data_IF_990897272825
#
_entry.id   IF_990897272825
#
_cell.length_a   1.000
_cell.length_b   1.000
_cell.length_c   1.000
_cell.angle_alpha   90.00
_cell.angle_beta   90.00
_cell.angle_gamma   90.00
#
_symmetry.space_group_name_H-M   'P 1'
#
loop_
_entity.id
_entity.type
_entity.pdbx_description
1 polymer ?
#
# COMPACT_ATOMS: atom_id res chain seq x y z
N UNK A 1 12.14 -1.37 10.63
CA UNK A 1 12.99 -0.32 11.09
C UNK A 1 13.32 0.32 10.29
N UNK A 2 13.68 1.85 10.17
CA UNK A 2 14.05 2.35 9.19
C UNK A 2 15.40 3.36 9.81
N UNK A 3 16.46 3.29 9.46
CA UNK A 3 17.48 3.99 9.80
C UNK A 3 18.17 5.16 9.18
N UNK A 4 18.33 6.42 9.39
CA UNK A 4 19.18 7.34 9.09
C UNK A 4 19.22 7.56 7.17
N UNK A 5 17.37 7.06 6.87
CA UNK A 5 17.01 7.33 5.20
C UNK A 5 17.14 8.44 4.78
N UNK A 6 17.90 8.27 3.62
CA UNK A 6 17.91 9.88 2.82
C UNK A 6 17.52 9.58 1.42
N UNK A 7 16.64 10.12 0.91
CA UNK A 7 16.37 10.17 -0.55
C UNK A 7 16.42 11.26 -0.89
N UNK A 8 16.83 11.59 -2.30
CA UNK A 8 16.99 12.79 -3.07
C UNK A 8 16.73 12.50 -4.30
N UNK A 9 15.85 13.55 -4.83
CA UNK A 9 15.81 14.14 -6.79
C UNK A 9 17.15 15.10 -6.85
N UNK A 10 17.45 14.75 -8.10
CA UNK A 10 18.69 14.94 -8.82
C UNK A 10 17.81 15.58 -10.47
N UNK A 11 17.62 16.93 -10.42
CA UNK A 11 17.19 17.58 -11.40
C UNK A 11 17.62 18.65 -12.00
N UNK A 12 18.22 18.89 -13.10
CA UNK A 12 19.34 19.67 -13.69
C UNK A 12 20.40 19.31 -12.21
N UNK A 13 20.69 20.96 -12.23
CA UNK A 13 21.99 21.40 -11.68
C UNK A 13 21.43 21.34 -10.13
N UNK A 14 20.33 20.96 -9.72
CA UNK A 14 19.63 21.04 -8.62
C UNK A 14 19.46 19.90 -7.56
N UNK A 15 19.42 19.70 -6.21
CA UNK A 15 18.88 18.46 -5.31
C UNK A 15 18.34 18.79 -4.76
N UNK A 16 16.93 18.18 -4.55
CA UNK A 16 16.45 18.05 -3.44
C UNK A 16 16.35 17.32 -2.64
N UNK A 17 16.65 17.10 -1.37
CA UNK A 17 16.10 16.37 -0.05
C UNK A 17 15.00 16.39 0.42
N UNK A 18 14.56 15.33 -0.30
CA UNK A 18 13.01 15.01 -0.03
C UNK A 18 13.20 14.17 1.10
N UNK A 19 13.69 13.15 1.81
CA UNK A 19 13.71 12.75 2.91
C UNK A 19 15.76 12.79 3.62
N UNK A 20 15.93 13.06 4.54
CA UNK A 20 17.26 13.50 5.43
C UNK A 20 17.22 13.24 6.45
N UNK A 21 17.32 11.97 6.78
CA UNK A 21 18.05 11.40 7.87
C UNK A 21 16.74 10.81 8.85
N UNK A 22 16.18 10.36 7.75
CA UNK A 22 14.66 9.18 9.19
C UNK A 22 14.79 8.27 9.25
N UNK A 23 14.35 8.25 10.76
CA UNK A 23 14.50 7.13 11.65
C UNK A 23 13.54 6.77 12.47
N UNK A 24 13.45 5.41 12.34
CA UNK A 24 12.04 4.71 13.47
C UNK A 24 12.09 3.41 13.14
N UNK A 25 11.38 2.62 14.15
CA UNK A 25 10.93 1.38 14.75
C UNK A 25 9.63 1.34 14.72
N UNK A 26 8.95 0.13 14.01
CA UNK A 26 7.69 0.37 13.67
C UNK A 26 7.49 -1.61 14.49
N UNK A 27 7.07 -1.70 15.50
CA UNK A 27 7.00 -2.95 16.41
C UNK A 27 5.36 -3.30 16.05
N UNK A 28 5.80 -4.80 16.13
CA UNK A 28 4.75 -6.21 15.70
C UNK A 28 3.35 -5.61 16.30
N UNK A 29 2.06 -5.08 15.98
CA UNK A 29 0.80 -5.15 16.79
C UNK A 29 0.63 -3.53 16.88
N UNK A 30 1.41 -2.91 16.53
CA UNK A 30 1.80 -1.06 16.18
C UNK A 30 1.22 -0.42 15.17
N UNK A 31 0.85 0.25 15.32
CA UNK A 31 0.14 1.59 14.54
C UNK A 31 1.30 2.46 14.46
N UNK A 32 2.09 2.90 13.94
CA UNK A 32 2.68 4.35 13.35
C UNK A 32 2.34 5.49 12.74
N UNK A 33 2.12 6.36 12.86
CA UNK A 33 1.45 7.80 12.44
C UNK A 33 2.69 8.60 12.01
N UNK A 34 2.60 8.51 10.74
CA UNK A 34 4.09 10.18 10.23
C UNK A 34 3.25 11.09 9.71
N UNK A 35 3.76 12.11 10.64
CA UNK A 35 2.43 13.44 10.20
C UNK A 35 3.50 14.64 9.68
N UNK A 36 3.23 15.45 8.52
CA UNK A 36 3.98 16.40 8.06
C UNK A 36 2.91 17.32 7.42
N UNK A 37 3.91 18.81 6.84
CA UNK A 37 2.56 19.50 5.84
C UNK A 37 3.04 18.82 4.36
N UNK A 38 2.15 18.75 3.25
CA UNK A 38 2.18 19.27 2.18
C UNK A 38 3.45 19.27 1.76
N UNK A 39 4.03 18.00 0.77
CA UNK A 39 5.43 18.32 0.18
C UNK A 39 6.13 18.23 1.75
N UNK A 40 6.05 17.78 2.52
CA UNK A 40 7.20 17.64 3.55
C UNK A 40 8.05 15.97 3.45
N UNK A 41 7.86 15.13 2.26
CA UNK A 41 7.97 13.97 1.60
C UNK A 41 7.70 12.90 2.67
N UNK A 42 6.52 12.91 3.03
CA UNK A 42 5.84 11.65 3.52
C UNK A 42 5.69 10.44 2.61
N UNK A 43 4.97 10.80 1.24
CA UNK A 43 4.37 9.95 -0.15
C UNK A 43 6.13 9.75 -0.48
N UNK A 44 7.31 10.23 -0.54
CA UNK A 44 8.37 9.97 -0.99
C UNK A 44 8.70 9.03 0.12
N UNK A 45 9.24 8.94 1.53
CA UNK A 45 9.53 8.18 2.33
C UNK A 45 8.91 6.72 2.11
N UNK A 46 7.64 6.45 2.39
CA UNK A 46 6.44 5.29 1.83
C UNK A 46 7.22 5.22 0.57
N UNK A 47 7.05 5.21 -0.56
CA UNK A 47 7.42 4.65 -1.67
C UNK A 47 9.20 4.01 -1.83
N UNK A 48 9.80 5.31 -0.75
CA UNK A 48 11.40 4.69 -0.98
C UNK A 48 11.24 2.96 0.56
N UNK A 49 10.32 3.25 1.05
CA UNK A 49 10.10 1.90 1.58
C UNK A 49 10.62 0.34 0.52
N UNK A 50 9.67 0.89 -0.49
CA UNK A 50 9.45 -0.43 -1.16
C UNK A 50 9.94 -0.19 -3.12
N UNK A 51 11.12 1.06 -2.27
CA UNK A 51 11.73 1.41 -3.93
C UNK A 51 11.15 1.39 -4.85
N UNK A 52 9.40 2.19 -5.03
CA UNK A 52 8.61 2.18 -6.22
C UNK A 52 8.85 3.27 -6.71
N UNK A 53 10.08 4.33 -6.28
CA UNK A 53 10.64 6.04 -6.98
C UNK A 53 10.78 5.40 -8.21
N UNK A 54 10.60 6.29 -9.29
CA UNK A 54 12.07 6.36 -9.98
C UNK A 54 13.22 6.94 -10.21
N UNK A 55 13.66 5.76 -10.76
CA UNK A 55 15.01 6.48 -10.51
C UNK A 55 15.75 6.14 -11.56
N UNK A 56 16.44 6.80 -12.51
CA UNK A 56 16.40 8.37 -12.11
C UNK A 56 15.05 8.84 -12.14
N UNK A 57 14.10 10.16 -11.39
CA UNK A 57 15.38 11.54 -10.88
C UNK A 57 16.10 10.87 -9.42
N UNK A 58 14.68 9.81 -8.96
CA UNK A 58 15.45 9.69 -7.10
C UNK A 58 16.14 9.08 -7.12
N UNK A 59 17.21 9.05 -5.95
CA UNK A 59 17.85 8.17 -5.58
C UNK A 59 18.03 8.53 -3.92
N UNK A 60 18.08 6.56 -3.57
CA UNK A 60 18.41 6.50 -2.22
C UNK A 60 20.14 7.17 -1.69
N UNK A 61 20.31 7.89 -0.94
CA UNK A 61 21.82 7.91 -0.98
C UNK A 61 22.62 7.76 0.47
N UNK A 62 21.61 7.15 1.33
CA UNK A 62 22.21 6.96 2.59
C UNK A 62 20.78 5.98 3.53
N UNK A 63 21.25 5.10 4.48
CA UNK A 63 19.90 4.55 5.26
C UNK A 63 20.13 3.12 5.03
N UNK A 64 19.02 2.32 6.26
CA UNK A 64 18.96 1.01 6.31
C UNK A 64 17.38 0.90 6.45
N UNK A 65 16.73 0.12 5.57
CA UNK A 65 15.46 -0.34 6.26
C UNK A 65 15.05 -1.91 6.54
N UNK A 66 15.39 -2.23 7.42
CA UNK A 66 15.30 -3.69 8.12
C UNK A 66 14.01 -4.24 7.91
N UNK A 67 13.62 -4.88 7.20
CA UNK A 67 12.46 -6.14 7.75
C UNK A 67 12.69 -7.26 7.85
N UNK A 68 12.48 -8.13 9.06
CA UNK A 68 12.53 -9.37 9.16
C UNK A 68 13.99 -9.43 9.50
N UNK A 69 15.23 -8.45 9.48
CA UNK A 69 16.59 -8.54 10.25
C UNK A 69 17.47 -8.27 8.65
N UNK A 70 16.89 -8.70 7.40
CA UNK A 70 16.82 -7.91 5.99
C UNK A 70 16.93 -6.42 5.92
N UNK A 71 18.30 -6.05 5.07
CA UNK A 71 17.67 -5.02 4.12
C UNK A 71 17.25 -4.76 3.17
N UNK A 72 16.17 -4.11 2.75
CA UNK A 72 15.33 -3.81 1.69
C UNK A 72 15.93 -3.44 0.48
N UNK A 73 16.66 -2.17 0.93
CA UNK A 73 17.74 -1.73 -0.05
C UNK A 73 18.78 -2.35 -0.58
N UNK A 74 19.05 -3.09 -0.16
CA UNK A 74 20.67 -4.34 -0.74
C UNK A 74 19.88 -5.37 -1.07
N UNK A 75 18.40 -6.19 -1.48
CA UNK A 75 17.59 -6.89 -2.05
C UNK A 75 17.50 -6.47 -2.91
N UNK A 76 17.93 -7.71 -3.92
CA UNK A 76 17.72 -8.15 -5.45
C UNK A 76 16.00 -7.87 -6.00
N UNK A 77 16.28 -7.24 -7.00
CA UNK A 77 14.81 -6.87 -7.85
C UNK A 77 14.03 -8.38 -7.21
N UNK A 78 13.82 -9.37 -8.11
CA UNK A 78 13.66 -10.60 -7.74
C UNK A 78 12.86 -11.01 -6.29
N UNK A 79 14.01 -10.70 -5.05
CA UNK A 79 13.68 -10.53 -3.63
C UNK A 79 12.69 -9.80 -3.11
N UNK A 80 13.04 -8.70 -3.96
CA UNK A 80 11.85 -7.76 -3.38
C UNK A 80 10.67 -7.67 -4.00
N UNK A 81 10.53 -8.48 -5.02
CA UNK A 81 9.14 -8.77 -5.77
C UNK A 81 8.49 -9.91 -5.36
N UNK A 82 8.89 -10.20 -4.12
CA UNK A 82 8.31 -11.26 -3.22
C UNK A 82 7.89 -10.60 -2.19
N UNK A 83 8.17 -9.71 -1.56
CA UNK A 83 8.09 -8.88 -0.74
C UNK A 83 6.48 -7.84 -0.84
N UNK A 84 7.28 -6.84 -2.14
CA UNK A 84 5.83 -5.91 -2.62
C UNK A 84 4.40 -6.47 -2.65
N UNK A 85 3.54 -6.65 -1.88
CA UNK A 85 2.28 -6.81 -2.10
C UNK A 85 1.87 -8.10 -1.07
N UNK A 86 2.94 -9.30 -1.09
CA UNK A 86 3.19 -10.29 -0.34
C UNK A 86 2.88 -9.77 0.96
N UNK A 87 4.72 -9.45 1.17
CA UNK A 87 4.65 -8.98 3.00
C UNK A 87 4.81 -7.53 3.71
N UNK A 88 4.83 -6.67 2.32
CA UNK A 88 4.81 -5.70 2.56
C UNK A 88 3.97 -4.84 1.63
N UNK A 89 2.13 -4.23 1.70
CA UNK A 89 1.56 -3.93 0.68
C UNK A 89 1.21 -2.23 1.33
N UNK A 90 1.18 -1.75 -0.23
CA UNK A 90 0.62 0.50 -0.18
C UNK A 90 -0.29 0.18 -0.32
N UNK A 91 -1.49 0.97 0.53
CA UNK A 91 -2.69 1.68 -0.69
C UNK A 91 -2.13 3.02 -0.23
N UNK A 92 -2.12 3.51 -1.98
CA UNK A 92 -1.72 5.00 -2.60
C UNK A 92 -2.74 5.86 -2.47
N UNK A 93 -1.88 7.01 -2.38
CA UNK A 93 -3.13 8.29 -2.34
C UNK A 93 -4.53 8.52 -3.12
N UNK A 94 -4.49 8.02 -4.07
CA UNK A 94 -5.14 7.99 -5.64
C UNK A 94 -5.52 6.84 -6.09
N UNK A 95 -6.52 6.54 -6.06
CA UNK A 95 -7.47 5.49 -6.32
C UNK A 95 -7.17 5.27 -8.05
N UNK A 96 -7.74 6.55 -8.18
CA UNK A 96 -8.27 6.63 -10.42
C UNK A 96 -6.79 6.41 -10.50
N UNK A 97 -5.62 6.97 -10.01
CA UNK A 97 -4.24 6.49 -11.02
C UNK A 97 -3.70 5.11 -10.32
N UNK A 98 -4.40 4.55 -9.22
CA UNK A 98 -3.45 3.14 -8.50
C UNK A 98 -4.81 2.30 -9.86
N UNK A 99 -5.80 2.14 -9.46
CA UNK A 99 -6.40 1.05 -10.49
C UNK A 99 -6.73 0.95 -11.63
N UNK A 100 -6.01 0.01 -12.86
CA UNK A 100 -5.93 -0.60 -14.08
C UNK A 100 -7.55 -0.39 -14.15
N UNK A 101 -7.66 0.69 -15.44
CA UNK A 101 -9.04 1.37 -16.22
C UNK A 101 -9.64 0.36 -17.10
N UNK A 102 -8.69 -0.97 -17.75
CA UNK A 102 -9.33 -1.71 -18.42
C UNK A 102 -9.29 -3.56 -17.97
N UNK A 103 -8.69 -3.52 -16.34
CA UNK A 103 -9.03 -4.47 -15.94
C UNK A 103 -10.11 -4.35 -15.12
N UNK A 104 -11.03 -5.26 -14.76
CA UNK A 104 -12.21 -5.80 -13.50
C UNK A 104 -11.44 -5.74 -12.38
N UNK A 105 -12.48 -5.32 -11.51
CA UNK A 105 -11.67 -4.82 -9.73
C UNK A 105 -11.37 -6.39 -9.55
N UNK A 106 -11.82 -7.48 -9.49
CA UNK A 106 -12.06 -8.65 -9.31
C UNK A 106 -10.60 -9.25 -10.19
N UNK A 107 -10.26 -9.02 -11.38
CA UNK A 107 -9.01 -8.83 -11.93
C UNK A 107 -7.84 -8.95 -10.91
N UNK A 108 -7.75 -7.48 -10.61
CA UNK A 108 -6.52 -6.50 -10.08
C UNK A 108 -6.19 -7.47 -8.69
N UNK A 109 -7.58 -8.13 -8.04
CA UNK A 109 -7.42 -8.87 -6.37
C UNK A 109 -6.50 -10.20 -7.25
N UNK A 110 -7.45 -10.69 -7.93
CA UNK A 110 -6.63 -12.04 -8.16
C UNK A 110 -5.44 -11.83 -9.20
N UNK A 111 -5.04 -11.09 -9.67
CA UNK A 111 -3.60 -11.28 -10.23
C UNK A 111 -2.61 -11.06 -8.84
N UNK A 112 -2.87 -10.50 -7.50
CA UNK A 112 -1.59 -10.36 -6.71
C UNK A 112 -1.71 -11.80 -6.05
N UNK A 113 -3.33 -12.16 -5.57
CA UNK A 113 -3.44 -13.40 -4.93
C UNK A 113 -2.76 -15.00 -5.73
N UNK A 114 -2.89 -14.98 -7.42
CA UNK A 114 -2.18 -15.55 -8.22
C UNK A 114 -0.59 -15.45 -7.88
N UNK A 115 -0.09 -14.62 -8.05
CA UNK A 115 0.99 -13.86 -7.96
C UNK A 115 2.26 -14.85 -7.26
N UNK A 116 1.43 -14.06 -6.06
CA UNK A 116 1.88 -14.64 -4.46
C UNK A 116 1.53 -15.79 -3.57
N UNK A 117 0.38 -16.66 -4.11
CA UNK A 117 -0.20 -17.06 -3.13
C UNK A 117 -0.05 -18.44 -3.79
N UNK A 118 0.11 -19.93 -4.02
CA UNK A 118 0.10 -20.96 -4.77
C UNK A 118 -1.21 -21.16 -5.34
N UNK A 119 -2.44 -20.14 -5.69
CA UNK A 119 -4.00 -20.57 -5.83
C UNK A 119 -3.92 -20.06 -7.15
N UNK A 120 -5.28 -21.06 -7.64
CA UNK A 120 -5.71 -21.03 -9.18
C UNK A 120 -6.25 -19.70 -9.26
N UNK A 121 -6.70 -19.57 -10.70
CA UNK A 121 -7.50 -18.19 -11.08
C UNK A 121 -8.98 -18.26 -10.51
N UNK A 122 -9.23 -19.28 -10.18
CA UNK A 122 -10.94 -19.80 -9.71
C UNK A 122 -10.91 -19.48 -8.26
N UNK A 123 -9.97 -20.26 -7.87
CA UNK A 123 -9.60 -19.62 -5.69
C UNK A 123 -9.60 -18.18 -5.71
N UNK A 124 -8.28 -17.67 -6.16
CA UNK A 124 -8.18 -16.29 -6.27
C UNK A 124 -8.99 -15.44 -6.83
N UNK A 125 -10.58 -15.68 -7.17
CA UNK A 125 -11.37 -14.82 -7.75
C UNK A 125 -12.56 -14.86 -6.56
N UNK A 126 -12.67 -16.22 -6.15
CA UNK A 126 -13.33 -16.43 -5.15
C UNK A 126 -13.06 -15.82 -4.02
N UNK A 127 -11.66 -15.73 -3.76
CA UNK A 127 -11.11 -15.13 -2.57
C UNK A 127 -10.96 -13.32 -2.74
N UNK A 128 -11.68 -12.82 -4.31
CA UNK A 128 -11.32 -11.61 -4.35
C UNK A 128 -13.16 -11.31 -4.06
N UNK A 129 -14.04 -11.95 -3.99
CA UNK A 129 -15.49 -11.56 -3.72
C UNK A 129 -15.82 -11.35 -2.36
N UNK A 130 -15.08 -12.23 -1.51
CA UNK A 130 -14.79 -12.11 -0.20
C UNK A 130 -13.88 -11.17 0.33
N UNK A 131 -13.35 -11.00 -0.21
CA UNK A 131 -12.29 -9.36 0.38
C UNK A 131 -12.80 -8.14 0.16
N UNK A 132 -13.76 -8.08 -1.00
CA UNK A 132 -14.73 -7.30 -1.70
C UNK A 132 -15.72 -6.80 -0.45
N UNK A 133 -16.49 -8.09 0.23
CA UNK A 133 -17.16 -8.36 0.94
C UNK A 133 -17.10 -7.76 2.36
N UNK A 134 -15.60 -7.85 2.86
CA UNK A 134 -14.96 -7.55 3.53
C UNK A 134 -14.89 -6.26 3.97
N UNK A 135 -14.66 -5.77 2.83
CA UNK A 135 -14.05 -4.02 2.65
C UNK A 135 -15.25 -3.59 2.97
N UNK A 136 -16.68 -4.04 2.47
CA UNK A 136 -18.07 -3.73 3.04
C UNK A 136 -18.61 -2.88 1.64
N UNK A 137 -17.62 -3.38 0.20
CA UNK A 137 -18.71 -3.13 -1.27
C UNK A 137 -19.58 -4.09 -1.37
N UNK A 138 -21.37 -2.99 -1.52
CA UNK A 138 -22.19 -3.78 -1.99
C UNK A 138 -22.34 -4.97 -3.34
N UNK A 139 -23.32 -6.16 -2.68
CA UNK A 139 -23.37 -7.09 -3.90
C UNK A 139 -21.68 -7.68 -4.96
N UNK A 140 -20.78 -7.68 -4.02
CA UNK A 140 -19.44 -8.15 -4.28
C UNK A 140 -19.35 -9.31 -5.69
N UNK A 141 -20.07 -10.02 -5.36
CA UNK A 141 -20.57 -11.41 -6.53
C UNK A 141 -20.55 -11.01 -7.72
N UNK A 142 -21.20 -9.52 -8.10
CA UNK A 142 -21.63 -8.88 -9.35
C UNK A 142 -20.56 -8.10 -9.15
N UNK A 143 -20.40 -7.17 -8.37
CA UNK A 143 -19.04 -5.99 -8.77
C UNK A 143 -17.79 -6.61 -8.75
N UNK A 144 -17.65 -8.15 -8.27
CA UNK A 144 -16.04 -8.46 -8.73
C UNK A 144 -15.91 -8.34 -10.24
N UNK A 145 -16.47 -8.24 -11.21
CA UNK A 145 -16.67 -8.03 -12.63
C UNK A 145 -16.65 -6.62 -12.95
N UNK A 146 -16.95 -5.33 -12.57
CA UNK A 146 -17.36 -4.20 -12.60
C UNK A 146 -15.86 -3.94 -12.89
N UNK A 147 -15.56 -2.61 -13.87
CA UNK A 147 -14.53 -1.81 -14.06
C UNK A 147 -13.97 -0.90 -12.76
N UNK A 148 -12.83 -0.39 -12.70
CA UNK A 148 -13.03 0.79 -11.85
C UNK A 148 -13.92 1.66 -12.28
N UNK A 149 -14.32 2.52 -13.59
CA UNK A 149 -15.01 3.80 -13.41
C UNK A 149 -16.38 3.49 -13.38
N UNK A 150 -16.61 2.19 -13.06
CA UNK A 150 -18.08 1.83 -12.66
C UNK A 150 -18.11 1.40 -11.00
N UNK A 151 -17.32 2.06 -9.92
CA UNK A 151 -16.77 2.00 -8.98
C UNK A 151 -17.20 4.02 -8.62
N UNK A 152 -18.32 4.15 -7.45
CA UNK A 152 -18.01 5.40 -6.52
C UNK A 152 -16.42 5.55 -6.38
N UNK A 153 -16.33 6.95 -5.67
CA UNK A 153 -15.06 7.23 -5.15
C UNK A 153 -14.22 6.41 -3.95
N UNK A 154 -15.35 6.17 -3.13
CA UNK A 154 -15.54 5.30 -1.73
C UNK A 154 -15.40 3.88 -2.14
N UNK A 155 -15.99 3.95 -3.02
CA UNK A 155 -15.86 1.99 -3.87
C UNK A 155 -14.29 1.83 -3.87
N UNK A 156 -14.25 2.78 -4.90
CA UNK A 156 -12.60 2.24 -5.93
C UNK A 156 -11.50 2.59 -4.49
N UNK A 157 -11.66 3.55 -3.21
CA UNK A 157 -10.82 3.24 -2.28
C UNK A 157 -10.82 2.07 -1.83
N UNK A 158 -12.13 1.23 -1.49
CA UNK A 158 -12.30 0.66 -0.87
C UNK A 158 -12.00 -0.88 -1.76
N UNK A 159 -11.78 -1.16 -3.02
CA UNK A 159 -11.05 -1.65 -3.65
C UNK A 159 -9.61 -2.29 -3.63
N UNK A 160 -9.26 -1.15 -3.42
CA UNK A 160 -7.45 -0.67 -3.88
C UNK A 160 -7.25 -1.10 -1.91
N UNK A 161 -7.90 -0.82 -1.11
CA UNK A 161 -7.81 -1.41 0.26
C UNK A 161 -7.83 -3.04 0.30
N UNK A 162 -9.00 -3.90 -0.82
CA UNK A 162 -8.96 -5.03 -0.63
C UNK A 162 -7.84 -5.91 -1.51
N UNK A 163 -7.11 -5.21 -3.01
CA UNK A 163 -5.71 -5.36 -3.30
C UNK A 163 -4.93 -5.47 -1.72
N UNK A 164 -4.74 -4.10 -1.58
CA UNK A 164 -3.41 -4.05 -0.80
C UNK A 164 -3.50 -5.58 0.46
N UNK A 165 -4.48 -5.93 0.79
CA UNK A 165 -5.35 -7.00 1.83
C UNK A 165 -4.87 -8.60 1.13
N UNK A 166 -4.99 -8.83 -0.23
CA UNK A 166 -4.78 -10.04 -0.82
C UNK A 166 -4.04 -10.72 -0.34
N UNK A 167 -3.28 -10.84 -0.37
CA UNK A 167 -1.85 -11.43 0.47
C UNK A 167 -1.82 -11.60 1.99
N UNK A 168 -2.74 -10.55 2.72
CA UNK A 168 -2.54 -10.90 4.18
C UNK A 168 -1.12 -10.40 4.84
N UNK A 169 -0.89 -8.78 4.53
CA UNK A 169 0.44 -8.61 4.68
C UNK A 169 1.28 -8.64 5.95
N UNK A 170 1.90 -8.42 6.22
CA UNK A 170 2.60 -8.48 7.61
C UNK A 170 2.60 -6.96 7.90
N UNK A 171 3.22 -5.78 6.81
CA UNK A 171 2.98 -4.53 6.96
C UNK A 171 1.59 -4.52 6.07
N UNK A 172 1.15 -3.19 6.65
CA UNK A 172 0.84 -1.99 5.40
C UNK A 172 0.71 -0.42 5.47
N UNK A 173 1.06 -0.37 4.68
CA UNK A 173 1.80 1.55 4.69
C UNK A 173 0.65 2.13 3.70
N UNK A 174 -0.54 3.08 4.34
CA UNK A 174 -1.41 3.80 3.57
C UNK A 174 -0.72 5.23 3.49
N UNK A 175 -0.55 5.30 2.74
CA UNK A 175 0.02 7.21 2.08
C UNK A 175 -1.37 7.73 1.83
N UNK A 176 -1.67 8.58 3.02
CA UNK A 176 -3.41 9.30 2.84
C UNK A 176 -4.39 9.02 2.15
N UNK A 177 -4.85 7.37 2.99
CA UNK A 177 -5.95 6.80 2.45
C UNK A 177 -7.42 7.10 2.22
N UNK A 178 -7.65 8.34 2.72
CA UNK A 178 -8.72 9.09 3.13
C UNK A 178 -8.97 10.08 2.43
N UNK A 179 -7.73 11.46 1.53
CA UNK A 179 -7.63 13.11 1.50
C UNK A 179 -8.77 12.91 0.31
N UNK A 180 -8.91 12.00 -0.90
CA UNK A 180 -9.70 12.74 -1.87
C UNK A 180 -11.52 12.85 -1.15
N UNK A 181 -11.79 11.94 -0.23
CA UNK A 181 -13.07 11.32 0.33
C UNK A 181 -13.42 12.28 1.24
N UNK A 182 -15.08 12.55 1.34
CA UNK A 182 -15.79 13.00 2.12
C UNK A 182 -15.68 12.63 3.55
N UNK A 183 -16.01 13.25 4.44
CA UNK A 183 -16.08 13.15 6.01
C UNK A 183 -16.93 12.06 6.68
N UNK A 184 -17.28 11.76 5.97
CA UNK A 184 -18.60 10.30 6.27
C UNK A 184 -17.46 9.19 6.07
N UNK A 185 -17.21 9.22 4.57
CA UNK A 185 -16.18 7.62 3.73
C UNK A 185 -14.82 7.80 4.61
N UNK A 186 -14.05 8.76 4.93
CA UNK A 186 -13.15 8.77 5.99
C UNK A 186 -13.55 8.32 7.06
N UNK A 187 -14.24 8.62 7.83
CA UNK A 187 -14.67 7.95 8.85
C UNK A 187 -15.14 6.55 9.06
N UNK A 188 -15.62 5.77 7.75
CA UNK A 188 -15.99 4.32 7.52
C UNK A 188 -14.54 3.44 6.81
N UNK A 189 -13.75 4.44 6.50
CA UNK A 189 -12.55 4.03 5.99
C UNK A 189 -11.76 3.56 7.17
N UNK A 190 -11.50 4.72 8.07
CA UNK A 190 -10.46 4.63 9.09
C UNK A 190 -11.22 3.38 9.64
N UNK A 191 -12.22 3.06 9.86
CA UNK A 191 -13.15 2.13 11.01
C UNK A 191 -12.62 0.92 10.59
N UNK A 192 -13.03 0.83 9.20
CA UNK A 192 -13.01 -0.65 8.34
C UNK A 192 -10.92 -1.15 8.46
N UNK A 193 -10.47 0.10 8.89
CA UNK A 193 -9.11 0.00 8.47
C UNK A 193 -8.29 -0.41 9.95
N UNK A 194 -9.73 -0.23 11.14
CA UNK A 194 -9.46 -0.77 12.52
C UNK A 194 -9.78 -2.01 12.88
N UNK A 195 -10.79 -2.33 11.97
CA UNK A 195 -11.24 -3.74 12.48
C UNK A 195 -10.58 -4.63 11.46
N UNK A 196 -9.98 -4.45 10.38
CA UNK A 196 -9.02 -5.22 9.81
C UNK A 196 -7.33 -5.60 10.74
N UNK A 197 -6.97 -4.89 11.38
CA UNK A 197 -6.09 -4.69 12.38
C UNK A 197 -6.95 -5.67 13.34
N UNK A 198 -7.32 -5.79 14.09
CA UNK A 198 -8.18 -6.35 15.22
C UNK A 198 -8.47 -7.75 14.53
N UNK A 199 -9.22 -8.26 13.04
CA UNK A 199 -9.53 -9.85 12.93
C UNK A 199 -7.78 -9.85 12.89
N UNK A 200 -7.19 -9.75 12.72
CA UNK A 200 -5.39 -9.83 12.21
C UNK A 200 -5.30 -10.43 10.99
N UNK A 201 -6.01 -9.94 10.08
CA UNK A 201 -5.90 -9.65 8.99
C UNK A 201 -4.76 -9.12 8.66
N UNK A 202 -4.14 -8.03 8.99
CA UNK A 202 -2.71 -7.41 9.09
C UNK A 202 -1.74 -7.92 10.34
N UNK A 203 -0.86 -8.79 10.29
CA UNK A 203 -0.23 -9.44 11.17
C UNK A 203 0.33 -8.48 12.09
N UNK A 204 0.71 -6.91 11.38
CA UNK A 204 1.84 -6.45 11.83
C UNK A 204 1.09 -4.83 11.32
N UNK A 205 0.80 -3.75 12.49
CA UNK A 205 -0.27 -2.48 12.12
C UNK A 205 0.55 -1.39 11.22
N UNK A 206 -0.39 -0.95 10.50
CA UNK A 206 -0.52 0.43 9.75
C UNK A 206 1.00 1.40 10.30
N UNK A 207 1.61 1.63 9.06
CA UNK A 207 2.58 3.28 8.79
C UNK A 207 1.50 3.81 8.20
N UNK A 208 0.68 4.55 9.36
CA UNK A 208 -0.57 5.20 8.54
C UNK A 208 0.88 6.90 8.02
N UNK A 209 0.89 6.82 6.92
CA UNK A 209 0.79 8.46 6.62
C UNK A 209 -0.22 9.46 6.55
N UNK A 210 -0.31 10.04 7.55
CA UNK A 210 -1.64 11.25 7.38
C UNK A 210 -0.84 12.81 7.07
#
# INVERSE_FOLDING_TARGET
>A
SVKGLRTHFHANDRVVRAVDGLSYDLHRGKTLAVVGESGSGKSVHALSILRLLPMPPAKIVAGEILFDGRDLLKMGAEELRKIRGNRIAMIFQEPMTSLNPVLTVGEQIAEAIVLHQDATQEDAMAKAVDLLRKVGIPHPEERVHDYPHQFSGGMRQRAMIAIALSCEPDVLIADEPTTALDVTIQAQILELMKDLQKEKIVKTPKLGVL
#
